data_IF_340759227837
#
_entry.id   IF_340759227837
#
_cell.length_a   1.000
_cell.length_b   1.000
_cell.length_c   1.000
_cell.angle_alpha   90.00
_cell.angle_beta   90.00
_cell.angle_gamma   90.00
#
_symmetry.space_group_name_H-M   'P 1'
#
loop_
_entity.id
_entity.type
_entity.pdbx_description
1 polymer ?
#
# COMPACT_ATOMS: atom_id res chain seq x y z
N UNK A 1 -5.92 2.07 21.20
CA UNK A 1 -6.73 2.53 19.63
C UNK A 1 -6.61 1.75 18.40
N UNK A 2 -6.88 0.71 18.37
CA UNK A 2 -7.29 0.02 16.62
C UNK A 2 -7.31 1.24 15.87
N UNK A 3 -6.88 2.07 15.09
CA UNK A 3 -7.57 3.32 14.31
C UNK A 3 -7.85 2.25 12.88
N UNK A 4 -8.75 2.15 12.75
CA UNK A 4 -9.50 1.80 11.01
C UNK A 4 -8.48 2.44 9.78
N UNK A 5 -7.44 1.87 9.40
CA UNK A 5 -6.84 1.92 8.29
C UNK A 5 -6.66 1.52 7.60
N UNK A 6 -6.59 2.04 6.51
CA UNK A 6 -6.24 0.97 4.54
C UNK A 6 -4.65 0.91 4.49
N UNK A 7 -4.27 0.02 3.93
CA UNK A 7 -3.21 -0.60 3.97
C UNK A 7 -2.71 -0.99 2.12
N UNK A 8 -1.73 -0.99 2.16
CA UNK A 8 -1.52 -1.34 0.43
C UNK A 8 0.21 -2.26 0.49
N UNK A 9 -0.56 -3.32 0.00
CA UNK A 9 0.58 -4.91 0.31
C UNK A 9 1.07 -4.67 -1.13
N UNK A 10 1.85 -4.62 -1.27
CA UNK A 10 3.06 -5.00 -2.68
C UNK A 10 3.91 -6.36 -2.52
N UNK A 11 3.95 -7.18 -3.62
CA UNK A 11 4.38 -8.60 -3.49
C UNK A 11 5.28 -8.46 -5.02
N UNK A 12 6.26 -8.97 -4.81
CA UNK A 12 6.98 -9.05 -6.03
C UNK A 12 7.63 -10.36 -6.17
N UNK A 13 7.76 -10.38 -7.65
CA UNK A 13 8.39 -11.87 -8.22
C UNK A 13 10.18 -12.15 -7.31
N UNK A 14 10.73 -13.12 -7.33
CA UNK A 14 12.10 -12.76 -6.84
C UNK A 14 12.91 -12.58 -7.93
N UNK A 15 13.25 -12.43 -8.84
CA UNK A 15 13.54 -11.63 -10.04
C UNK A 15 13.26 -9.99 -9.42
N UNK A 16 11.91 -9.12 -8.89
CA UNK A 16 11.65 -8.03 -8.62
C UNK A 16 12.05 -7.17 -9.93
N UNK A 17 10.83 -7.81 -10.45
CA UNK A 17 10.83 -7.18 -12.25
C UNK A 17 9.45 -6.99 -12.44
N UNK A 18 8.35 -7.41 -11.60
CA UNK A 18 7.26 -8.08 -11.85
C UNK A 18 6.50 -7.69 -9.97
N UNK A 19 5.93 -6.38 -9.92
CA UNK A 19 4.47 -6.31 -8.61
C UNK A 19 3.47 -6.49 -9.07
N UNK A 20 2.84 -6.99 -7.53
CA UNK A 20 1.34 -6.67 -7.27
C UNK A 20 0.88 -5.81 -6.44
N UNK A 21 0.28 -4.92 -6.65
CA UNK A 21 -0.30 -4.23 -5.15
C UNK A 21 -1.77 -4.79 -4.82
N UNK A 22 -1.63 -5.02 -3.52
CA UNK A 22 -3.82 -5.46 -3.18
C UNK A 22 -3.67 -4.21 -1.70
N UNK A 23 -5.12 -3.58 -2.12
CA UNK A 23 -5.53 -2.82 -1.28
C UNK A 23 -6.29 -3.44 -0.29
N UNK A 24 -5.94 -3.09 1.03
CA UNK A 24 -6.90 -3.49 2.23
C UNK A 24 -7.22 -2.84 3.14
N UNK A 25 -8.55 -2.65 3.27
CA UNK A 25 -9.55 -1.83 3.92
C UNK A 25 -9.62 -2.62 5.00
N UNK A 26 -9.88 -2.11 6.26
CA UNK A 26 -10.06 -2.31 7.63
C UNK A 26 -10.86 -1.07 8.23
N UNK A 27 -11.36 -0.73 7.25
CA UNK A 27 -12.30 0.53 8.16
C UNK A 27 -13.51 0.33 8.68
N UNK A 28 -14.26 -0.87 8.33
CA UNK A 28 -14.64 -1.43 9.38
C UNK A 28 -14.50 -2.57 9.82
N UNK A 29 -14.88 -2.93 11.52
CA UNK A 29 -14.29 -3.47 12.47
C UNK A 29 -14.38 -5.17 12.03
N UNK A 30 -15.62 -5.41 11.33
CA UNK A 30 -15.85 -6.97 11.38
C UNK A 30 -15.85 -7.52 9.90
N UNK A 31 -15.43 -6.46 8.66
CA UNK A 31 -15.63 -6.16 7.52
C UNK A 31 -14.12 -6.12 6.51
N UNK A 32 -13.53 -7.17 6.48
CA UNK A 32 -11.86 -7.41 5.81
C UNK A 32 -12.29 -7.09 4.45
N UNK A 33 -12.27 -6.15 3.55
CA UNK A 33 -11.93 -6.09 1.95
C UNK A 33 -10.62 -5.89 1.35
N UNK A 34 -10.28 -7.06 0.48
CA UNK A 34 -9.56 -7.22 -0.19
C UNK A 34 -9.55 -6.80 -1.37
N UNK A 35 -9.24 -5.69 -2.15
CA UNK A 35 -8.92 -5.66 -3.52
C UNK A 35 -7.65 -5.71 -4.39
N UNK A 36 -8.07 -6.35 -5.68
CA UNK A 36 -7.02 -6.91 -6.38
C UNK A 36 -7.08 -6.09 -7.74
N UNK A 37 -6.48 -4.81 -8.22
CA UNK A 37 -6.05 -4.50 -9.59
C UNK A 37 -6.22 -5.58 -10.62
N UNK A 38 -5.49 -6.43 -10.75
CA UNK A 38 -4.96 -7.19 -11.49
C UNK A 38 -3.67 -7.37 -12.62
N UNK A 39 -3.35 -5.77 -12.06
CA UNK A 39 -2.01 -5.37 -13.06
C UNK A 39 -1.11 -5.64 -12.35
N UNK A 40 0.25 -5.67 -13.44
CA UNK A 40 1.42 -6.12 -12.75
C UNK A 40 2.34 -4.62 -13.42
N UNK A 41 2.68 -4.07 -12.63
CA UNK A 41 3.87 -3.00 -12.34
C UNK A 41 5.29 -3.76 -12.41
N UNK A 42 5.75 -2.77 -13.07
CA UNK A 42 7.48 -2.84 -12.97
C UNK A 42 7.39 -1.77 -12.07
N UNK A 43 9.19 -1.48 -11.76
CA UNK A 43 9.85 -1.60 -10.47
C UNK A 43 9.42 0.07 -10.34
N UNK A 44 9.60 0.96 -11.52
CA UNK A 44 9.33 2.25 -11.55
C UNK A 44 7.94 2.25 -11.40
N UNK A 45 6.78 1.89 -11.74
CA UNK A 45 5.58 2.10 -11.99
C UNK A 45 5.12 1.74 -10.34
N UNK A 46 5.92 1.19 -9.99
CA UNK A 46 5.38 0.73 -8.23
C UNK A 46 5.70 1.87 -7.87
N UNK A 47 6.82 2.40 -7.72
CA UNK A 47 7.25 3.42 -7.39
C UNK A 47 6.72 4.94 -7.28
N UNK A 48 6.19 5.03 -8.53
CA UNK A 48 5.41 5.94 -8.82
C UNK A 48 4.03 6.12 -8.21
N UNK A 49 3.60 4.99 -8.55
CA UNK A 49 1.96 4.69 -7.76
C UNK A 49 2.17 5.00 -5.88
N UNK A 50 3.60 4.10 -5.70
CA UNK A 50 3.28 4.37 -4.17
C UNK A 50 3.87 6.22 -3.76
N UNK A 51 4.54 6.50 -4.54
CA UNK A 51 4.49 8.44 -3.90
C UNK A 51 3.57 8.92 -4.61
N UNK A 52 2.43 8.67 -5.42
CA UNK A 52 0.93 9.02 -5.54
C UNK A 52 0.28 9.00 -4.43
N UNK A 53 0.03 8.25 -3.92
CA UNK A 53 -0.95 7.36 -2.61
C UNK A 53 0.11 8.57 -1.42
N UNK A 54 1.34 8.81 -1.16
CA UNK A 54 1.82 9.03 0.06
C UNK A 54 1.51 11.25 -0.33
N UNK A 55 1.68 11.50 -1.43
CA UNK A 55 1.17 12.99 -1.60
C UNK A 55 -0.10 12.98 -1.72
N UNK A 56 -1.11 12.16 -1.80
CA UNK A 56 -2.63 12.15 -2.02
C UNK A 56 -3.02 12.12 -0.47
N UNK A 57 -2.21 11.39 0.30
CA UNK A 57 -2.20 11.36 1.86
C UNK A 57 -2.29 12.80 2.45
N UNK A 58 -0.71 13.05 2.34
CA UNK A 58 -0.35 14.20 2.67
C UNK A 58 -1.42 15.54 2.40
N UNK A 59 -2.06 15.87 1.32
CA UNK A 59 -2.90 16.46 0.89
C UNK A 59 -4.44 17.05 2.16
N UNK A 60 -4.55 15.72 2.43
CA UNK A 60 -5.44 15.76 3.26
C UNK A 60 -5.37 16.05 4.87
N UNK A 61 -4.30 15.62 5.18
CA UNK A 61 -3.82 15.69 6.68
C UNK A 61 -2.74 16.97 6.61
N UNK A 62 -3.66 17.89 7.28
CA UNK A 62 -2.52 19.76 7.31
C UNK A 62 -1.49 19.73 7.91
N UNK A 63 -0.65 19.06 7.92
CA UNK A 63 0.70 18.50 8.96
C UNK A 63 1.79 18.19 7.57
N UNK A 64 2.53 19.43 6.98
CA UNK A 64 3.33 19.17 6.46
C UNK A 64 4.70 18.78 7.54
N UNK A 65 4.83 17.29 7.27
CA UNK A 65 6.10 16.91 7.94
C UNK A 65 5.51 15.38 8.29
N UNK A 66 4.75 14.81 8.46
CA UNK A 66 4.43 13.36 8.25
C UNK A 66 4.13 12.64 6.87
N UNK A 67 5.01 11.59 6.58
CA UNK A 67 4.62 10.46 5.40
C UNK A 67 3.51 10.47 5.84
N UNK A 68 2.21 10.27 4.74
CA UNK A 68 0.56 10.30 4.35
C UNK A 68 1.13 8.91 4.38
N UNK A 69 1.44 8.21 3.48
CA UNK A 69 1.98 6.52 3.60
C UNK A 69 3.37 6.23 4.36
N UNK A 70 3.23 5.14 5.25
CA UNK A 70 4.12 4.32 6.20
C UNK A 70 4.87 2.87 5.54
N UNK A 71 5.91 2.60 5.13
CA UNK A 71 6.50 1.09 5.29
C UNK A 71 6.00 0.69 6.82
N UNK A 72 5.08 -0.43 6.67
CA UNK A 72 4.47 -0.53 7.98
C UNK A 72 5.42 -2.48 8.54
N UNK A 73 6.01 -3.01 7.16
CA UNK A 73 6.80 -4.04 7.33
C UNK A 73 7.30 -4.80 6.04
N UNK A 74 8.25 -5.55 6.04
CA UNK A 74 8.68 -6.02 4.86
C UNK A 74 8.62 -7.99 5.22
N UNK A 75 8.22 -8.53 4.06
CA UNK A 75 8.43 -10.04 4.73
C UNK A 75 8.86 -10.99 3.36
N UNK A 76 9.28 -12.54 3.68
CA UNK A 76 9.41 -13.38 2.74
C UNK A 76 8.16 -14.80 3.07
N UNK A 77 7.98 -14.94 1.67
CA UNK A 77 7.54 -16.62 1.90
C UNK A 77 5.71 -16.30 3.01
N UNK A 78 4.68 -15.60 2.33
CA UNK A 78 3.28 -15.57 3.04
C UNK A 78 3.42 -17.18 2.71
N UNK A 79 2.83 -17.61 3.97
CA UNK A 79 2.71 -19.48 3.64
C UNK A 79 0.91 -19.35 4.39
#
# INVERSE_FOLDING_TARGET
MCTFKRFFLVGSNDAQTKHRVLKIDRTEPRDLVIIDDKHVYSQQEVCELLGRLDLGNRSKIGQKGSSGLSRALSAYGIV
#
